data_IF_088105491317
#
_entry.id   IF_088105491317
#
_cell.length_a   1.000
_cell.length_b   1.000
_cell.length_c   1.000
_cell.angle_alpha   90.00
_cell.angle_beta   90.00
_cell.angle_gamma   90.00
#
_symmetry.space_group_name_H-M   'P 1'
#
loop_
_entity.id
_entity.type
_entity.pdbx_description
1 polymer ?
#
# COMPACT_ATOMS: atom_id res chain seq x y z
N UNK A 1 58.59 -22.75 -39.51
CA UNK A 1 57.87 -21.52 -39.10
C UNK A 1 56.42 -21.68 -39.22
N UNK A 2 55.41 -21.94 -38.63
CA UNK A 2 53.97 -21.91 -38.96
C UNK A 2 53.30 -20.90 -38.28
N UNK A 3 52.64 -20.13 -39.11
CA UNK A 3 52.04 -18.83 -39.21
C UNK A 3 50.60 -19.05 -38.06
N UNK A 4 50.03 -18.63 -36.74
CA UNK A 4 49.45 -18.84 -36.44
C UNK A 4 48.06 -18.79 -36.63
N UNK A 5 46.81 -19.57 -37.04
CA UNK A 5 45.42 -19.37 -37.69
C UNK A 5 45.03 -18.51 -37.23
N UNK A 6 44.44 -17.54 -37.75
CA UNK A 6 43.52 -16.56 -37.38
C UNK A 6 42.12 -16.71 -36.27
N UNK A 7 41.87 -18.10 -36.14
CA UNK A 7 40.63 -18.72 -35.60
C UNK A 7 41.20 -18.58 -33.87
N UNK A 8 42.51 -18.78 -33.91
CA UNK A 8 43.27 -19.08 -32.53
C UNK A 8 42.93 -17.12 -31.62
N UNK A 9 43.34 -16.55 -32.54
CA UNK A 9 43.45 -15.15 -31.94
C UNK A 9 42.07 -14.57 -31.41
N UNK A 10 41.25 -15.08 -32.60
CA UNK A 10 39.50 -14.58 -31.73
C UNK A 10 38.92 -15.22 -30.77
N UNK A 11 39.44 -16.67 -30.77
CA UNK A 11 39.14 -17.89 -29.72
C UNK A 11 39.67 -16.80 -28.14
N UNK A 12 40.69 -16.34 -28.33
CA UNK A 12 41.18 -16.05 -26.82
C UNK A 12 40.88 -14.93 -26.81
N UNK A 13 40.29 -13.87 -27.57
CA UNK A 13 39.81 -12.87 -27.57
C UNK A 13 38.46 -12.82 -27.40
N UNK A 14 37.80 -13.92 -27.30
CA UNK A 14 36.05 -14.10 -27.06
C UNK A 14 36.07 -14.84 -25.10
N UNK A 15 37.62 -15.09 -25.46
CA UNK A 15 37.78 -16.09 -23.83
C UNK A 15 37.89 -14.82 -22.98
N UNK A 16 38.78 -13.37 -23.18
CA UNK A 16 38.60 -12.73 -22.89
C UNK A 16 38.10 -11.43 -22.68
N UNK A 17 37.05 -11.48 -23.53
CA UNK A 17 35.80 -9.88 -23.09
C UNK A 17 34.83 -10.87 -21.43
N UNK A 18 34.69 -11.81 -21.41
CA UNK A 18 34.43 -11.94 -19.80
C UNK A 18 34.60 -11.54 -18.60
N UNK A 19 35.92 -11.81 -19.14
CA UNK A 19 37.37 -11.56 -17.67
C UNK A 19 37.10 -10.11 -17.90
N UNK A 20 37.18 -9.46 -18.63
CA UNK A 20 37.53 -7.53 -18.82
C UNK A 20 36.33 -7.23 -18.34
N UNK A 21 34.84 -7.47 -18.85
CA UNK A 21 33.70 -7.14 -18.48
C UNK A 21 33.21 -7.03 -16.95
N UNK A 22 34.13 -8.21 -16.18
CA UNK A 22 33.95 -8.48 -14.93
C UNK A 22 35.06 -7.69 -14.11
N UNK A 23 36.11 -7.84 -14.75
CA UNK A 23 37.23 -6.24 -14.05
C UNK A 23 36.27 -4.62 -14.13
N UNK A 24 35.92 -4.73 -15.24
CA UNK A 24 35.09 -3.01 -15.37
C UNK A 24 33.60 -2.94 -14.59
N UNK A 25 32.90 -4.11 -14.05
CA UNK A 25 31.72 -3.96 -13.35
C UNK A 25 32.43 -3.87 -11.57
N UNK A 26 33.56 -3.75 -11.14
CA UNK A 26 33.87 -4.15 -9.84
C UNK A 26 35.06 -2.86 -9.31
N UNK A 27 35.00 -2.14 -10.15
CA UNK A 27 35.31 -0.43 -9.99
C UNK A 27 34.37 0.34 -9.26
N UNK A 28 34.35 0.46 -8.05
CA UNK A 28 33.56 1.43 -7.03
C UNK A 28 32.42 2.08 -7.25
N UNK A 29 31.68 1.15 -5.74
CA UNK A 29 30.13 1.54 -5.62
C UNK A 29 30.51 2.60 -5.35
N UNK A 30 29.37 3.98 -5.95
CA UNK A 30 29.00 5.43 -5.93
C UNK A 30 28.97 5.34 -3.51
N UNK A 31 29.16 6.03 -3.22
CA UNK A 31 28.50 5.99 -2.18
C UNK A 31 26.97 6.34 -1.89
N UNK A 32 26.19 5.48 -1.35
CA UNK A 32 24.71 5.52 -0.46
C UNK A 32 24.61 6.83 0.13
N UNK A 33 23.40 7.66 -0.58
CA UNK A 33 22.95 8.80 0.46
C UNK A 33 22.42 7.93 1.99
N UNK A 34 22.48 8.67 3.21
CA UNK A 34 22.00 8.33 4.50
C UNK A 34 20.93 8.13 4.18
N UNK A 35 20.61 6.77 4.89
CA UNK A 35 18.95 6.21 5.04
C UNK A 35 18.36 7.40 6.12
N UNK A 36 17.43 7.57 5.71
CA UNK A 36 15.91 8.09 6.00
C UNK A 36 15.61 7.76 6.97
N UNK A 37 15.47 8.22 8.52
CA UNK A 37 15.30 7.84 9.69
C UNK A 37 13.95 7.00 9.30
N UNK A 38 13.32 5.72 9.50
CA UNK A 38 12.53 5.07 9.79
C UNK A 38 11.74 5.10 10.68
N UNK A 39 10.35 5.50 11.06
CA UNK A 39 9.68 5.79 11.83
C UNK A 39 9.09 4.52 12.45
N UNK A 40 9.39 4.46 13.71
CA UNK A 40 8.58 3.07 14.32
C UNK A 40 7.29 3.63 14.57
N UNK A 41 6.33 2.73 14.53
CA UNK A 41 4.79 3.03 14.72
C UNK A 41 4.60 3.27 16.49
N UNK A 42 4.51 4.09 16.72
CA UNK A 42 3.89 4.69 18.32
C UNK A 42 2.28 5.23 18.03
N UNK A 43 1.82 3.70 18.18
CA UNK A 43 0.12 4.37 18.85
C UNK A 43 0.41 5.31 19.99
N UNK A 44 -0.80 6.31 19.85
CA UNK A 44 -0.81 7.05 21.26
C UNK A 44 -1.71 6.12 22.39
N UNK A 45 -0.94 6.40 23.49
CA UNK A 45 -1.55 5.71 24.46
C UNK A 45 -2.57 6.94 25.43
N UNK A 46 -3.93 5.75 25.58
CA UNK A 46 -4.84 6.09 26.15
C UNK A 46 -4.59 7.30 27.65
N UNK A 47 -5.23 8.78 27.46
CA UNK A 47 -4.99 9.65 28.54
C UNK A 47 -5.64 8.96 30.22
N UNK A 48 -4.95 8.98 30.22
CA UNK A 48 -6.04 8.50 32.05
C UNK A 48 -5.98 10.41 32.67
N UNK A 49 -6.98 10.14 33.26
CA UNK A 49 -7.86 11.25 34.01
C UNK A 49 -6.94 10.93 35.59
N UNK A 50 -6.38 11.95 35.86
CA UNK A 50 -6.69 12.48 36.96
C UNK A 50 -6.59 14.37 37.52
N UNK A 51 -7.76 13.93 38.19
CA UNK A 51 -8.17 15.39 38.90
C UNK A 51 -7.89 15.30 40.07
N UNK A 52 -7.11 16.52 40.44
CA UNK A 52 -7.33 17.28 42.01
C UNK A 52 -6.71 18.51 42.05
N UNK A 53 -8.59 19.05 42.64
CA UNK A 53 -8.02 20.54 43.46
C UNK A 53 -7.47 20.59 44.66
N UNK A 54 -6.66 21.19 44.73
CA UNK A 54 -7.01 22.15 46.13
C UNK A 54 -6.49 23.73 46.12
N UNK A 55 -7.22 24.39 46.74
CA UNK A 55 -7.20 25.41 46.96
C UNK A 55 -6.65 26.54 48.28
N UNK A 56 -6.23 27.76 47.96
CA UNK A 56 -6.22 28.97 49.18
C UNK A 56 -5.00 29.20 49.79
N UNK A 57 -4.83 30.20 50.42
CA UNK A 57 -4.76 31.83 49.74
C UNK A 57 -3.66 32.87 50.44
N UNK A 58 -3.31 34.03 49.80
CA UNK A 58 -2.98 35.05 50.43
C UNK A 58 -3.42 36.46 49.82
N UNK A 59 -3.83 37.13 50.76
CA UNK A 59 -3.70 38.83 50.23
C UNK A 59 -2.52 39.76 50.59
N UNK A 60 -2.40 40.53 50.02
CA UNK A 60 -3.30 41.92 50.22
C UNK A 60 -2.11 42.66 49.99
N UNK A 61 -2.72 43.69 48.44
CA UNK A 61 -2.71 45.03 49.06
C UNK A 61 -2.70 45.60 47.42
N UNK A 62 -3.96 47.14 47.64
CA UNK A 62 -4.58 48.00 47.11
C UNK A 62 -3.83 48.85 46.80
N UNK A 63 -3.48 49.26 45.35
CA UNK A 63 -2.95 50.43 44.80
C UNK A 63 -3.83 50.77 43.75
N UNK A 64 -4.90 51.98 43.74
CA UNK A 64 -5.20 52.66 42.76
C UNK A 64 -5.03 53.36 41.31
N UNK A 65 -4.49 52.47 40.56
CA UNK A 65 -4.54 53.74 39.23
C UNK A 65 -4.94 52.98 37.92
N UNK A 66 -5.54 53.99 37.25
CA UNK A 66 -6.94 54.03 36.44
C UNK A 66 -6.28 53.29 35.04
N UNK A 67 -6.88 52.00 34.78
CA UNK A 67 -6.30 51.80 33.49
C UNK A 67 -7.10 52.46 31.78
N UNK A 68 -6.25 53.12 31.23
CA UNK A 68 -6.36 53.19 29.85
C UNK A 68 -6.77 52.14 29.00
N UNK A 69 -7.59 52.44 27.83
CA UNK A 69 -8.54 51.78 27.27
C UNK A 69 -7.54 50.89 26.53
N UNK A 70 -8.16 49.97 26.45
CA UNK A 70 -7.31 48.72 25.63
C UNK A 70 -7.01 48.85 24.61
N UNK A 71 -5.69 48.02 24.04
CA UNK A 71 -5.65 48.60 22.60
C UNK A 71 -6.35 47.52 21.54
N UNK A 72 -6.90 48.02 20.23
CA UNK A 72 -7.68 47.04 19.92
C UNK A 72 -7.16 45.98 19.68
N UNK A 73 -8.38 44.55 19.54
CA UNK A 73 -7.53 43.04 19.93
C UNK A 73 -7.11 42.98 18.19
N UNK A 74 -5.38 42.60 18.69
CA UNK A 74 -4.66 42.55 17.57
C UNK A 74 -5.28 41.16 17.21
N UNK A 75 -5.50 41.23 15.53
CA UNK A 75 -6.22 39.97 15.15
C UNK A 75 -5.46 38.71 15.13
N UNK A 76 -6.13 37.83 15.89
CA UNK A 76 -5.38 36.99 16.25
C UNK A 76 -4.57 36.00 15.25
N UNK A 77 -3.26 35.59 15.22
CA UNK A 77 -2.77 35.29 13.94
C UNK A 77 -3.30 33.92 13.55
N UNK A 78 -4.20 34.87 12.27
CA UNK A 78 -4.79 33.41 11.41
C UNK A 78 -3.92 32.31 11.31
N UNK A 79 -4.38 30.78 11.96
CA UNK A 79 -3.33 29.69 12.71
C UNK A 79 -2.95 29.26 10.66
N UNK A 80 -1.99 29.34 10.78
CA UNK A 80 -1.03 28.85 9.92
C UNK A 80 -1.50 28.20 9.26
N UNK A 81 -1.57 27.52 7.72
CA UNK A 81 -1.49 26.81 6.66
C UNK A 81 -1.65 25.03 7.35
N UNK A 82 -0.11 25.45 7.45
CA UNK A 82 0.36 24.34 8.29
C UNK A 82 -0.82 23.11 9.27
N UNK A 83 -1.25 24.38 10.30
CA UNK A 83 -2.66 23.58 11.65
C UNK A 83 -3.83 23.31 10.96
N UNK A 84 -4.04 24.12 9.65
CA UNK A 84 -5.66 23.46 9.46
C UNK A 84 -5.59 21.91 9.11
N UNK A 85 -7.03 21.34 9.49
CA UNK A 85 -6.87 19.99 8.97
C UNK A 85 -7.13 19.83 7.62
N UNK A 86 -6.59 18.38 7.39
CA UNK A 86 -6.62 17.69 6.05
C UNK A 86 -7.97 18.02 5.53
N UNK A 87 -8.40 18.62 4.43
CA UNK A 87 -9.40 19.05 3.61
C UNK A 87 -9.18 19.07 2.26
N UNK A 88 -10.47 19.53 1.53
CA UNK A 88 -10.33 18.06 -0.38
C UNK A 88 -9.35 19.42 -0.63
N UNK A 89 -9.19 20.78 -0.34
CA UNK A 89 -8.27 21.28 -1.29
C UNK A 89 -7.06 21.11 -1.27
N UNK A 90 -6.51 20.39 0.08
CA UNK A 90 -5.38 19.53 0.48
C UNK A 90 -4.80 18.48 -0.88
N UNK A 91 -6.08 17.62 -1.24
CA UNK A 91 -6.13 16.62 -1.67
C UNK A 91 -6.27 16.61 -3.78
N UNK A 92 -5.02 16.24 -4.18
CA UNK A 92 -5.40 15.88 -5.49
C UNK A 92 -5.58 14.76 -5.84
N UNK A 93 -6.45 14.64 -6.85
CA UNK A 93 -6.58 13.03 -7.18
C UNK A 93 -6.13 12.86 -8.55
N UNK A 94 -5.28 11.86 -8.92
CA UNK A 94 -5.10 11.49 -9.79
C UNK A 94 -5.63 10.15 -10.46
N UNK A 95 -6.48 10.56 -11.81
CA UNK A 95 -7.37 9.32 -12.49
C UNK A 95 -6.49 8.75 -13.46
N UNK A 96 -6.51 7.46 -13.24
CA UNK A 96 -5.44 6.95 -14.76
C UNK A 96 -6.71 6.26 -16.13
N UNK A 97 -6.98 6.48 -16.91
CA UNK A 97 -7.99 5.85 -17.98
C UNK A 97 -7.69 5.95 -19.09
N UNK A 98 -8.45 5.29 -20.26
CA UNK A 98 -7.92 5.46 -21.62
C UNK A 98 -9.16 6.59 -22.23
N UNK A 99 -8.52 6.81 -23.22
CA UNK A 99 -10.18 7.09 -24.53
C UNK A 99 -10.79 6.21 -24.57
N UNK A 100 -10.68 5.16 -25.14
CA UNK A 100 -11.75 4.02 -25.03
C UNK A 100 -12.45 3.72 -23.72
N UNK A 101 -11.94 3.41 -22.73
CA UNK A 101 -12.36 3.03 -21.59
C UNK A 101 -13.53 3.85 -21.13
N UNK A 102 -12.59 5.24 -21.25
CA UNK A 102 -13.47 6.17 -20.40
C UNK A 102 -14.95 6.29 -20.67
N UNK A 103 -16.09 6.36 -21.58
CA UNK A 103 -17.34 6.51 -21.48
C UNK A 103 -18.03 5.62 -20.82
N UNK A 104 -17.48 4.24 -20.26
CA UNK A 104 -18.16 3.09 -19.84
C UNK A 104 -17.27 3.31 -18.23
N UNK A 105 -16.86 4.63 -17.98
CA UNK A 105 -16.18 4.79 -16.26
C UNK A 105 -16.51 5.87 -15.77
N UNK A 106 -16.99 7.01 -16.95
CA UNK A 106 -17.22 8.09 -16.34
C UNK A 106 -18.70 8.27 -15.06
N UNK A 107 -19.76 6.98 -15.71
CA UNK A 107 -21.43 6.90 -14.64
C UNK A 107 -20.75 6.42 -12.87
N UNK A 108 -19.04 5.84 -12.91
CA UNK A 108 -18.74 5.89 -11.77
C UNK A 108 -17.83 7.35 -11.07
N UNK A 109 -17.03 8.11 -11.87
CA UNK A 109 -16.61 8.73 -11.65
C UNK A 109 -17.44 9.76 -11.12
N UNK A 110 -19.08 10.06 -12.04
CA UNK A 110 -20.07 11.25 -11.56
C UNK A 110 -20.51 10.58 -9.83
N UNK A 111 -20.46 9.06 -9.56
CA UNK A 111 -21.08 8.93 -8.38
C UNK A 111 -20.24 9.90 -7.31
N UNK A 112 -18.92 9.17 -7.33
CA UNK A 112 -17.97 9.34 -5.98
C UNK A 112 -17.51 10.77 -6.16
N UNK A 113 -16.83 11.49 -7.19
CA UNK A 113 -16.12 12.75 -7.31
C UNK A 113 -17.16 14.04 -7.74
N UNK A 114 -16.81 14.89 -6.44
CA UNK A 114 -17.56 16.05 -6.46
C UNK A 114 -16.81 17.44 -5.71
N UNK A 115 -17.71 18.26 -6.06
CA UNK A 115 -16.52 19.67 -6.13
C UNK A 115 -16.48 19.46 -4.58
N UNK A 116 -15.72 20.37 -3.77
CA UNK A 116 -14.39 20.58 -4.32
C UNK A 116 -13.72 20.39 -4.62
N UNK A 117 -13.41 18.97 -4.88
CA UNK A 117 -12.05 18.21 -5.09
C UNK A 117 -11.56 18.50 -6.64
N UNK A 118 -10.41 18.72 -6.15
CA UNK A 118 -9.23 18.59 -7.54
C UNK A 118 -9.01 17.15 -8.15
N UNK A 119 -9.34 16.87 -8.88
CA UNK A 119 -9.24 15.73 -9.80
C UNK A 119 -8.58 16.42 -11.13
N UNK A 120 -7.49 15.20 -11.58
CA UNK A 120 -7.22 15.04 -12.76
C UNK A 120 -6.98 13.64 -13.49
N UNK A 121 -7.67 13.73 -14.64
CA UNK A 121 -8.41 12.32 -15.63
C UNK A 121 -6.99 12.28 -16.72
N UNK A 122 -5.93 10.98 -16.38
CA UNK A 122 -4.97 10.99 -17.59
C UNK A 122 -5.23 9.97 -18.62
N UNK A 123 -5.59 10.82 -19.69
CA UNK A 123 -5.64 9.68 -20.76
C UNK A 123 -4.56 9.57 -21.61
N UNK A 124 -4.68 7.86 -22.69
CA UNK A 124 -3.71 7.43 -23.57
C UNK A 124 -3.62 8.42 -25.14
N UNK A 125 -4.86 9.05 -24.82
CA UNK A 125 -5.31 10.07 -26.74
C UNK A 125 -6.35 11.15 -26.22
N UNK A 126 -6.22 12.33 -26.89
CA UNK A 126 -7.03 12.89 -26.81
C UNK A 126 -8.37 12.80 -27.56
N UNK A 127 -9.96 13.14 -26.66
CA UNK A 127 -10.54 13.00 -27.29
C UNK A 127 -10.99 13.62 -28.70
N UNK A 128 -11.90 13.07 -29.35
CA UNK A 128 -12.37 13.84 -30.87
C UNK A 128 -13.11 15.01 -30.34
N UNK A 129 -12.72 16.35 -31.27
CA UNK A 129 -13.31 17.03 -30.67
C UNK A 129 -14.86 17.54 -31.51
N UNK A 130 -15.74 16.90 -31.45
CA UNK A 130 -17.17 16.67 -31.46
C UNK A 130 -17.88 17.91 -30.57
N UNK A 131 -18.88 18.61 -30.99
CA UNK A 131 -19.64 19.78 -30.23
C UNK A 131 -20.42 18.65 -29.04
N UNK A 132 -20.19 18.71 -27.70
CA UNK A 132 -20.58 18.03 -26.81
C UNK A 132 -20.00 17.09 -26.40
N UNK A 133 -18.45 17.28 -25.96
CA UNK A 133 -17.53 16.25 -25.02
C UNK A 133 -17.95 15.65 -24.17
N UNK A 134 -17.70 14.59 -23.61
CA UNK A 134 -18.51 13.60 -22.20
C UNK A 134 -18.63 15.22 -21.26
N UNK A 135 -19.63 14.79 -20.61
CA UNK A 135 -20.20 15.76 -19.00
C UNK A 135 -19.13 14.83 -18.00
N UNK A 136 -18.22 16.03 -17.80
CA UNK A 136 -17.23 15.24 -16.61
C UNK A 136 -18.02 15.85 -15.08
N UNK A 137 -17.81 15.02 -13.99
CA UNK A 137 -18.08 15.51 -13.03
C UNK A 137 -17.55 17.21 -12.68
N UNK A 138 -17.84 18.15 -11.82
CA UNK A 138 -17.23 19.00 -11.06
C UNK A 138 -15.94 18.54 -10.69
N UNK A 139 -14.89 19.70 -10.72
CA UNK A 139 -13.33 19.61 -10.23
C UNK A 139 -12.82 19.02 -11.13
N UNK A 140 -13.12 17.59 -11.81
CA UNK A 140 -12.37 17.00 -12.94
C UNK A 140 -12.14 17.20 -14.10
N UNK A 141 -10.65 17.65 -14.66
CA UNK A 141 -9.79 18.24 -15.79
C UNK A 141 -9.32 17.43 -16.07
N UNK A 142 -9.87 17.30 -17.46
CA UNK A 142 -8.86 16.20 -18.38
C UNK A 142 -7.39 16.67 -18.81
N UNK A 143 -6.74 15.69 -18.73
CA UNK A 143 -5.28 15.45 -19.27
C UNK A 143 -4.63 14.87 -20.11
N UNK A 144 -4.04 14.62 -21.37
CA UNK A 144 -3.44 13.90 -22.56
C UNK A 144 -1.94 13.70 -21.58
N UNK A 145 -1.88 11.86 -21.23
CA UNK A 145 -0.55 11.74 -21.22
C UNK A 145 0.65 11.89 -21.89
N UNK A 146 1.86 12.57 -21.60
CA UNK A 146 3.05 13.12 -21.96
C UNK A 146 3.66 11.62 -22.65
N UNK A 147 4.33 11.59 -24.19
CA UNK A 147 5.05 10.21 -24.48
C UNK A 147 5.78 10.05 -23.46
N UNK A 148 5.83 8.61 -23.52
CA UNK A 148 6.72 7.79 -22.31
C UNK A 148 7.35 6.57 -23.50
N UNK A 149 7.57 6.74 -25.06
CA UNK A 149 7.84 6.01 -25.81
C UNK A 149 9.06 5.54 -25.70
N UNK A 150 10.34 6.57 -25.06
CA UNK A 150 11.58 6.78 -24.63
C UNK A 150 12.25 5.58 -23.35
N UNK A 151 11.17 5.36 -22.83
CA UNK A 151 11.42 4.48 -21.43
C UNK A 151 11.21 2.72 -21.69
N UNK A 152 12.38 2.00 -21.67
CA UNK A 152 12.12 0.49 -21.86
C UNK A 152 11.06 -0.31 -21.16
N UNK A 153 10.73 -0.86 -22.12
CA UNK A 153 9.54 -1.96 -21.53
C UNK A 153 9.64 -2.85 -21.89
N UNK A 154 10.30 -4.47 -21.24
CA UNK A 154 10.32 -6.05 -21.66
C UNK A 154 8.84 -6.45 -20.90
N UNK A 155 7.96 -6.22 -20.13
CA UNK A 155 7.00 -7.19 -19.56
C UNK A 155 6.34 -7.63 -20.57
N UNK A 156 6.16 -9.45 -20.63
CA UNK A 156 5.75 -9.79 -22.01
C UNK A 156 4.37 -9.87 -22.17
N UNK A 157 3.58 -9.51 -20.94
CA UNK A 157 1.94 -9.42 -20.50
C UNK A 157 1.06 -8.19 -20.40
N UNK A 158 2.29 -6.74 -20.23
CA UNK A 158 1.56 -5.71 -19.98
C UNK A 158 1.98 -4.40 -21.05
N UNK A 159 1.34 -3.45 -21.00
CA UNK A 159 1.43 -2.41 -22.09
C UNK A 159 2.15 -1.39 -21.46
N UNK A 160 3.33 -0.86 -22.26
CA UNK A 160 4.07 0.54 -21.67
C UNK A 160 3.32 1.83 -21.87
N UNK A 161 1.95 1.53 -21.04
CA UNK A 161 1.14 2.92 -20.61
C UNK A 161 2.07 3.58 -19.31
N UNK A 162 2.46 4.82 -19.57
CA UNK A 162 2.27 5.80 -18.62
C UNK A 162 1.33 7.18 -18.70
N UNK A 163 1.06 7.68 -17.08
CA UNK A 163 0.34 8.66 -16.65
C UNK A 163 1.99 9.81 -16.83
N UNK A 164 1.93 10.57 -17.84
CA UNK A 164 2.71 11.22 -17.42
C UNK A 164 2.84 13.33 -17.56
N UNK A 165 2.88 13.78 -16.38
CA UNK A 165 2.36 15.11 -16.50
C UNK A 165 3.33 16.07 -16.14
N UNK A 166 4.28 16.68 -17.49
CA UNK A 166 5.38 17.72 -16.78
C UNK A 166 4.95 18.74 -16.02
N UNK A 167 3.67 19.58 -16.48
CA UNK A 167 3.28 20.94 -15.49
C UNK A 167 3.20 20.79 -14.09
N UNK A 168 2.49 19.61 -13.07
CA UNK A 168 2.21 18.99 -11.89
C UNK A 168 0.60 19.85 -11.92
N UNK A 169 0.81 19.56 -10.46
CA UNK A 169 -0.71 20.38 -10.13
C UNK A 169 -0.98 21.46 -9.51
N UNK A 170 -0.96 22.67 -9.75
CA UNK A 170 -0.75 24.12 -9.13
C UNK A 170 -2.29 23.95 -8.11
N UNK A 171 -2.60 24.73 -6.75
CA UNK A 171 -1.39 25.00 -6.24
C UNK A 171 -0.77 23.66 -5.30
N UNK A 172 0.30 23.36 -4.63
CA UNK A 172 0.92 22.17 -4.43
C UNK A 172 -0.12 21.83 -3.48
N UNK A 173 -0.86 20.41 -3.30
CA UNK A 173 -1.18 19.53 -2.19
C UNK A 173 -0.40 19.62 -1.35
N UNK A 174 -1.42 18.85 0.16
CA UNK A 174 -0.66 18.12 0.95
C UNK A 174 -0.61 16.56 0.60
N UNK A 175 -1.46 16.08 -0.33
CA UNK A 175 -1.80 14.31 -0.55
C UNK A 175 -2.13 14.60 -2.38
N UNK A 176 -0.97 13.25 -3.12
CA UNK A 176 -1.55 13.38 -4.40
C UNK A 176 -2.13 11.58 -4.25
N UNK A 177 -3.78 11.48 -4.84
CA UNK A 177 -4.36 10.41 -4.32
C UNK A 177 -4.08 9.48 -5.84
N UNK A 178 -3.22 9.06 -5.96
CA UNK A 178 -3.78 7.99 -7.52
C UNK A 178 -4.31 7.13 -7.32
N UNK A 179 -5.50 7.05 -8.68
CA UNK A 179 -6.84 5.70 -8.90
C UNK A 179 -6.54 5.80 -10.04
N UNK A 180 -7.18 4.39 -10.36
CA UNK A 180 -7.60 3.65 -11.78
C UNK A 180 -9.18 4.23 -12.03
N UNK A 181 -9.75 4.56 -13.34
CA UNK A 181 -10.59 4.45 -13.78
C UNK A 181 -12.30 3.95 -13.25
N UNK A 182 -11.96 2.47 -12.79
CA UNK A 182 -12.49 2.23 -12.18
C UNK A 182 -12.85 1.77 -10.34
N UNK A 183 -11.62 2.61 -9.98
CA UNK A 183 -11.93 3.20 -8.14
C UNK A 183 -12.74 4.64 -8.08
N UNK A 184 -13.20 4.12 -7.14
CA UNK A 184 -13.89 5.06 -6.06
C UNK A 184 -13.56 5.07 -4.67
N UNK A 185 -13.70 6.93 -4.24
CA UNK A 185 -13.21 7.03 -2.54
C UNK A 185 -14.67 7.54 -2.22
N UNK A 186 -14.89 7.05 -0.76
CA UNK A 186 -15.63 7.64 -0.17
C UNK A 186 -14.53 8.92 0.31
N UNK A 187 -14.95 9.93 -0.06
CA UNK A 187 -14.18 11.08 0.05
C UNK A 187 -14.17 11.63 1.90
N UNK A 188 -14.70 11.49 2.30
CA UNK A 188 -15.17 11.93 3.77
C UNK A 188 -14.28 10.20 4.57
N UNK A 189 -14.14 9.64 4.53
CA UNK A 189 -13.53 8.16 4.80
C UNK A 189 -12.30 8.57 4.26
N UNK A 190 -11.81 8.66 2.96
CA UNK A 190 -10.13 9.42 2.68
C UNK A 190 -9.97 10.42 3.37
N UNK A 191 -10.55 11.60 3.42
CA UNK A 191 -9.97 12.27 4.53
C UNK A 191 -8.98 12.18 6.06
N UNK A 192 -10.56 11.50 6.48
CA UNK A 192 -9.97 10.78 7.72
C UNK A 192 -9.25 9.83 7.66
N UNK A 193 -8.71 9.06 6.79
CA UNK A 193 -7.50 8.18 6.73
C UNK A 193 -6.22 9.08 6.65
N UNK A 194 -6.25 10.03 5.68
CA UNK A 194 -5.03 10.91 5.28
C UNK A 194 -4.77 11.92 6.76
N UNK A 195 -5.72 12.19 7.56
CA UNK A 195 -5.97 12.76 8.89
C UNK A 195 -4.85 12.25 9.75
N UNK A 196 -5.18 11.10 9.76
CA UNK A 196 -4.05 10.46 10.79
C UNK A 196 -2.47 10.70 10.83
N UNK A 197 -2.05 10.90 10.06
CA UNK A 197 -0.69 11.22 8.86
C UNK A 197 -0.22 12.76 8.95
N UNK A 198 0.66 12.82 9.22
CA UNK A 198 1.80 13.91 9.09
C UNK A 198 2.32 14.22 7.19
N UNK A 199 1.46 15.03 6.98
CA UNK A 199 1.67 15.11 5.40
C UNK A 199 3.15 15.64 5.13
N UNK A 200 3.55 16.45 6.03
CA UNK A 200 5.01 17.16 5.63
C UNK A 200 6.24 15.84 6.03
N UNK A 201 5.48 14.65 6.12
CA UNK A 201 6.52 13.30 6.04
C UNK A 201 6.31 12.63 4.99
N UNK A 202 7.22 11.32 4.65
CA UNK A 202 7.38 10.84 3.36
C UNK A 202 6.66 9.38 3.74
N UNK A 203 5.05 10.18 3.52
CA UNK A 203 4.12 8.88 3.11
C UNK A 203 3.97 8.41 2.03
N UNK A 204 4.20 6.96 1.69
CA UNK A 204 3.38 6.04 0.98
C UNK A 204 2.55 5.20 1.21
N UNK A 205 1.33 5.54 1.41
CA UNK A 205 -0.12 4.84 1.56
C UNK A 205 -0.67 4.19 0.44
N UNK A 206 -1.24 2.77 1.20
CA UNK A 206 -2.44 1.98 0.27
C UNK A 206 -2.70 0.81 0.79
N UNK A 207 -2.80 -0.04 -0.19
CA UNK A 207 -2.93 -1.61 0.43
C UNK A 207 -2.79 -2.46 -0.05
N UNK A 208 -2.30 -3.96 0.21
CA UNK A 208 -1.65 -4.95 -0.73
C UNK A 208 -3.73 -5.51 -1.62
N UNK A 209 -3.20 -6.12 -2.21
CA UNK A 209 -4.37 -6.95 -3.03
C UNK A 209 -5.44 -7.65 -2.00
N UNK A 210 -6.41 -8.03 -2.07
CA UNK A 210 -7.65 -9.52 -1.49
C UNK A 210 -7.24 -10.37 -2.08
N UNK A 211 -6.42 -10.38 -3.22
CA UNK A 211 -6.00 -11.50 -4.25
C UNK A 211 -5.01 -11.61 -3.81
N UNK A 212 -4.77 -13.67 -2.94
CA UNK A 212 -3.40 -13.81 -3.00
C UNK A 212 -2.52 -13.88 -3.91
N UNK A 213 -2.99 -14.25 -5.05
CA UNK A 213 -2.64 -14.68 -6.06
C UNK A 213 -1.93 -13.41 -7.09
N UNK A 214 -2.64 -12.28 -6.17
CA UNK A 214 -2.21 -10.77 -6.85
C UNK A 214 -0.71 -10.78 -5.86
N UNK A 215 -1.01 -10.90 -4.90
CA UNK A 215 0.12 -10.56 -3.93
C UNK A 215 0.80 -11.54 -4.16
N UNK A 216 1.10 -12.57 -4.45
CA UNK A 216 1.79 -13.79 -5.01
C UNK A 216 3.00 -13.26 -6.00
N UNK A 217 2.30 -12.90 -7.16
CA UNK A 217 2.62 -12.19 -8.51
C UNK A 217 3.37 -11.24 -8.17
N UNK A 218 2.73 -9.76 -7.81
CA UNK A 218 3.33 -8.67 -7.52
C UNK A 218 3.68 -8.26 -6.40
N UNK A 219 4.04 -8.70 -5.40
CA UNK A 219 4.49 -8.71 -3.93
C UNK A 219 3.62 -7.62 -2.86
N UNK A 220 3.91 -8.26 -1.70
CA UNK A 220 3.25 -8.01 -0.68
C UNK A 220 3.24 -6.55 -0.03
N UNK A 221 4.48 -6.18 -0.31
CA UNK A 221 5.01 -4.37 -0.31
C UNK A 221 4.68 -3.40 -1.38
N UNK A 222 3.62 -3.93 -1.75
CA UNK A 222 3.23 -2.56 -2.81
C UNK A 222 1.64 -2.05 -2.61
N UNK A 223 1.27 -0.41 -2.46
CA UNK A 223 0.10 -0.41 -2.97
C UNK A 223 -0.14 -0.43 -4.14
N UNK A 224 -1.36 -1.33 -4.01
CA UNK A 224 -1.94 -1.71 -5.39
C UNK A 224 -3.09 -0.49 -6.01
N UNK A 225 -2.76 0.41 -7.69
CA UNK A 225 -3.25 1.27 -7.92
C UNK A 225 -4.94 0.95 -7.73
N UNK A 226 -5.54 0.16 -8.29
CA UNK A 226 -7.20 -0.31 -8.43
C UNK A 226 -7.73 -0.17 -6.88
N UNK A 227 -6.84 0.00 -5.59
CA UNK A 227 -7.48 0.15 -4.42
C UNK A 227 -6.90 1.84 -4.06
N UNK A 228 -6.59 2.66 -5.06
CA UNK A 228 -6.19 3.79 -5.05
C UNK A 228 -4.69 3.46 -4.28
N UNK A 229 -3.65 4.56 -4.38
CA UNK A 229 -2.27 4.87 -3.32
C UNK A 229 -2.46 6.67 -3.01
N UNK A 230 -2.31 6.71 -1.92
CA UNK A 230 -1.63 7.97 -1.15
C UNK A 230 -0.66 8.60 -1.11
N UNK A 231 0.00 9.30 -1.35
CA UNK A 231 1.63 9.89 -1.62
C UNK A 231 1.74 11.42 -0.97
N UNK A 232 1.82 11.53 0.12
CA UNK A 232 2.71 12.93 0.93
C UNK A 232 3.38 13.52 -0.49
N UNK A 233 3.27 14.86 -0.16
CA UNK A 233 3.09 15.93 -1.34
C UNK A 233 4.93 15.95 -1.25
N UNK A 234 6.10 15.93 -0.13
CA UNK A 234 7.30 16.21 -0.12
C UNK A 234 7.69 14.79 -0.72
N UNK A 235 7.07 13.68 -0.79
CA UNK A 235 7.27 12.25 -0.78
C UNK A 235 7.15 12.24 -2.27
N UNK A 236 6.14 12.80 -3.21
CA UNK A 236 6.29 12.61 -4.61
C UNK A 236 6.62 13.67 -5.63
N UNK A 237 7.29 14.69 -4.91
CA UNK A 237 8.30 15.74 -5.05
C UNK A 237 9.58 15.23 -5.33
N UNK A 238 9.62 14.38 -4.49
CA UNK A 238 11.04 13.51 -4.49
C UNK A 238 10.80 12.54 -5.68
N UNK A 239 9.81 11.69 -5.31
CA UNK A 239 10.27 10.77 -6.68
C UNK A 239 9.70 11.54 -8.14
N UNK A 240 9.19 12.20 -8.43
CA UNK A 240 8.99 13.08 -9.43
C UNK A 240 10.56 13.61 -10.10
N UNK A 241 11.34 14.07 -9.15
CA UNK A 241 12.83 13.58 -9.55
C UNK A 241 13.25 13.06 -10.47
N UNK A 242 13.44 11.50 -9.58
CA UNK A 242 13.88 10.61 -9.53
C UNK A 242 13.62 9.46 -10.86
N UNK A 243 12.32 9.49 -10.88
CA UNK A 243 11.30 8.83 -11.52
C UNK A 243 11.71 8.40 -12.81
N UNK A 244 12.05 9.17 -13.92
CA UNK A 244 12.85 8.91 -15.02
C UNK A 244 13.68 8.15 -15.15
N UNK A 245 14.75 8.13 -14.16
CA UNK A 245 16.05 7.82 -13.95
C UNK A 245 15.79 6.38 -13.38
N UNK A 246 15.15 6.48 -12.24
CA UNK A 246 14.12 4.87 -11.65
C UNK A 246 13.65 3.99 -12.58
N UNK A 247 12.73 4.58 -13.54
CA UNK A 247 12.08 3.46 -14.23
C UNK A 247 12.68 2.45 -15.63
N UNK A 248 13.67 3.20 -15.77
CA UNK A 248 14.46 2.85 -16.76
C UNK A 248 15.75 1.26 -16.27
N UNK A 249 15.31 1.66 -14.99
CA UNK A 249 16.26 0.35 -14.44
C UNK A 249 15.18 -0.90 -14.27
N UNK A 250 13.33 -0.77 -14.15
CA UNK A 250 12.63 -1.67 -13.97
C UNK A 250 11.81 -1.66 -14.49
N UNK A 251 12.31 -1.84 -16.52
CA UNK A 251 11.45 -2.26 -17.46
C UNK A 251 10.97 -3.58 -17.64
N UNK A 252 11.12 -4.61 -16.90
CA UNK A 252 10.57 -5.97 -16.46
C UNK A 252 9.52 -5.82 -15.50
N UNK A 253 8.90 -4.76 -14.99
CA UNK A 253 8.01 -4.90 -14.05
C UNK A 253 6.88 -4.67 -14.67
N UNK A 254 5.63 -5.42 -14.46
CA UNK A 254 4.21 -5.20 -15.03
C UNK A 254 3.33 -4.17 -15.28
N UNK A 255 3.10 -3.66 -14.17
CA UNK A 255 2.36 -2.78 -13.45
C UNK A 255 3.03 -1.24 -12.75
N UNK A 256 2.36 0.28 -13.64
CA UNK A 256 2.86 1.50 -13.28
C UNK A 256 2.96 1.44 -11.47
N UNK A 257 2.10 0.30 -10.62
CA UNK A 257 2.38 0.28 -9.34
C UNK A 257 3.33 -0.19 -8.95
N UNK A 258 4.14 -1.23 -9.38
CA UNK A 258 5.19 -2.28 -9.46
C UNK A 258 6.48 -1.07 -9.60
N UNK A 259 6.44 -0.60 -10.50
CA UNK A 259 7.03 0.57 -10.77
C UNK A 259 7.31 1.98 -10.00
N UNK A 260 6.14 2.07 -9.54
CA UNK A 260 6.04 3.20 -8.33
C UNK A 260 6.62 2.71 -6.76
N UNK A 261 6.24 1.57 -6.72
CA UNK A 261 6.77 0.89 -5.41
C UNK A 261 8.37 0.56 -5.22
N UNK A 262 9.02 0.34 -6.52
CA UNK A 262 10.51 -0.08 -6.86
C UNK A 262 11.26 1.37 -6.60
N UNK A 263 10.53 2.43 -7.48
CA UNK A 263 11.21 3.30 -7.12
C UNK A 263 11.52 4.47 -6.05
N UNK A 264 9.94 4.14 -4.95
CA UNK A 264 9.55 4.78 -3.59
C UNK A 264 10.65 3.61 -2.93
N UNK A 265 10.77 2.94 -3.25
CA UNK A 265 11.55 2.07 -2.08
C UNK A 265 13.76 2.23 -2.30
N UNK A 266 13.88 3.09 -3.29
CA UNK A 266 15.06 3.57 -3.64
C UNK A 266 14.92 5.02 -3.03
N UNK A 267 14.19 5.29 -2.84
CA UNK A 267 14.18 6.95 -2.06
C UNK A 267 14.20 6.24 -0.17
N UNK A 268 14.05 5.29 0.21
CA UNK A 268 14.16 4.78 1.31
C UNK A 268 12.81 4.97 2.12
N UNK A 269 11.53 4.38 0.94
CA UNK A 269 10.32 4.93 1.73
C UNK A 269 9.40 3.63 1.30
N UNK A 270 8.85 2.98 2.37
CA UNK A 270 8.10 1.34 2.59
C UNK A 270 6.85 1.80 2.44
N UNK A 271 5.96 0.82 1.95
CA UNK A 271 4.39 0.83 1.94
C UNK A 271 3.80 1.09 3.26
N UNK A 272 3.40 2.21 4.00
CA UNK A 272 2.47 1.95 5.26
C UNK A 272 0.85 1.79 4.99
N UNK A 273 0.84 0.45 5.34
CA UNK A 273 -0.21 -0.31 5.03
C UNK A 273 -1.83 0.25 6.11
N UNK A 274 -2.91 1.16 4.80
CA UNK A 274 -4.26 1.77 5.53
C UNK A 274 -5.15 0.73 4.84
N UNK A 275 -5.65 0.17 6.05
CA UNK A 275 -6.56 -0.36 5.83
C UNK A 275 -7.95 0.22 5.26
N UNK A 276 -8.46 1.07 5.13
CA UNK A 276 -9.30 1.62 4.09
C UNK A 276 -9.22 1.61 2.61
N UNK A 277 -8.20 1.23 2.69
CA UNK A 277 -7.92 1.24 0.93
C UNK A 277 -8.47 -0.53 0.55
N UNK A 278 -8.70 -0.71 -0.78
CA UNK A 278 -9.49 -1.92 -0.77
C UNK A 278 -9.71 -2.22 -2.33
N UNK A 279 -8.68 -3.79 -2.96
CA UNK A 279 -8.79 -4.13 -4.29
C UNK A 279 -9.63 -5.24 -4.84
N UNK A 280 -10.77 -5.21 -4.71
CA UNK A 280 -11.79 -6.36 -5.49
C UNK A 280 -11.55 -6.77 -6.69
N UNK A 281 -11.11 -7.52 -7.06
CA UNK A 281 -11.21 -8.49 -8.20
C UNK A 281 -12.07 -8.95 -8.65
N UNK A 282 -13.20 -9.28 -7.65
CA UNK A 282 -14.46 -9.93 -8.57
C UNK A 282 -15.49 -9.92 -7.48
N UNK A 283 -16.97 -9.61 -7.96
CA UNK A 283 -18.19 -9.14 -7.89
C UNK A 283 -18.21 -7.77 -7.45
N UNK A 284 -19.20 -8.24 -7.09
CA UNK A 284 -20.15 -6.22 -5.84
C UNK A 284 -20.16 -7.37 -4.15
N UNK A 285 -18.86 -7.13 -3.37
CA UNK A 285 -18.95 -6.93 -2.62
C UNK A 285 -19.34 -5.87 -1.39
N UNK A 286 -20.59 -6.18 -0.14
CA UNK A 286 -20.60 -4.71 0.77
C UNK A 286 -19.58 -4.67 1.26
N UNK A 287 -19.16 -3.18 1.93
CA UNK A 287 -17.67 -2.67 2.70
C UNK A 287 -17.86 -4.16 4.12
N UNK A 288 -18.88 -4.03 4.25
CA UNK A 288 -19.10 -4.95 5.85
C UNK A 288 -18.38 -6.40 5.72
N UNK A 289 -19.09 -6.67 4.57
CA UNK A 289 -18.89 -8.10 4.21
C UNK A 289 -17.28 -8.46 3.58
N UNK A 290 -16.89 -7.03 3.30
CA UNK A 290 -14.97 -7.24 3.26
C UNK A 290 -14.16 -6.89 4.22
N UNK A 291 -14.31 -6.56 5.45
CA UNK A 291 -14.35 -6.14 6.38
C UNK A 291 -14.40 -7.35 7.63
N UNK A 292 -15.29 -7.99 7.01
CA UNK A 292 -15.41 -8.95 8.07
C UNK A 292 -14.89 -10.13 8.34
N UNK A 293 -14.70 -10.67 9.64
CA UNK A 293 -13.71 -11.54 9.71
C UNK A 293 -14.23 -12.98 9.64
N UNK A 294 -13.79 -14.37 9.27
CA UNK A 294 -14.67 -15.76 8.89
C UNK A 294 -15.01 -16.05 10.25
N UNK A 295 -16.79 -16.76 10.28
CA UNK A 295 -17.22 -17.08 11.55
C UNK A 295 -16.14 -18.06 11.66
N UNK A 296 -15.77 -18.42 12.74
CA UNK A 296 -14.90 -19.39 13.32
C UNK A 296 -15.67 -20.65 14.13
N UNK A 297 -16.41 -19.99 14.78
CA UNK A 297 -17.69 -20.89 16.35
C UNK A 297 -19.25 -20.64 16.13
N UNK A 298 -19.79 -22.02 16.55
CA UNK A 298 -21.15 -21.70 16.43
C UNK A 298 -21.74 -21.88 18.14
N UNK A 299 -22.62 -20.83 18.40
CA UNK A 299 -23.12 -20.79 19.89
C UNK A 299 -23.56 -22.11 20.28
N UNK A 300 -23.33 -22.47 21.47
CA UNK A 300 -24.06 -23.58 22.15
C UNK A 300 -25.44 -23.75 22.73
N UNK A 301 -25.93 -22.15 22.65
CA UNK A 301 -27.45 -22.59 22.63
C UNK A 301 -28.44 -22.64 21.49
N UNK A 302 -28.84 -23.73 21.14
CA UNK A 302 -29.43 -23.95 20.28
C UNK A 302 -31.26 -23.44 20.29
N UNK A 303 -31.80 -22.74 18.70
CA UNK A 303 -32.63 -22.26 18.84
C UNK A 303 -33.09 -21.38 18.15
N UNK A 304 -34.11 -20.47 17.40
CA UNK A 304 -34.28 -19.45 16.62
C UNK A 304 -34.02 -17.91 16.97
N UNK A 305 -33.17 -18.02 17.77
CA UNK A 305 -32.57 -16.28 17.94
C UNK A 305 -31.93 -16.75 18.86
N UNK A 306 -30.59 -17.34 18.33
CA UNK A 306 -29.00 -17.15 18.74
C UNK A 306 -28.52 -16.47 18.12
N UNK A 307 -28.69 -15.45 16.94
CA UNK A 307 -27.90 -15.05 15.83
C UNK A 307 -27.31 -13.70 16.45
N UNK A 308 -27.77 -13.17 17.73
CA UNK A 308 -27.43 -12.31 18.30
C UNK A 308 -26.53 -11.55 19.67
N UNK A 309 -25.73 -12.78 19.52
CA UNK A 309 -24.62 -12.72 20.90
C UNK A 309 -24.06 -12.40 21.44
N UNK A 310 -23.06 -12.02 20.21
CA UNK A 310 -21.75 -11.79 19.72
C UNK A 310 -21.82 -10.04 19.15
N UNK A 311 -20.95 -9.49 19.50
CA UNK A 311 -20.68 -7.82 20.10
C UNK A 311 -19.88 -7.04 18.42
N UNK A 312 -19.62 -8.19 17.44
CA UNK A 312 -19.16 -8.25 16.42
C UNK A 312 -19.18 -9.02 15.28
N UNK A 313 -19.15 -8.47 13.91
CA UNK A 313 -20.04 -8.53 13.02
C UNK A 313 -18.93 -9.65 11.97
N UNK A 314 -19.69 -10.72 11.50
CA UNK A 314 -18.55 -11.89 10.87
C UNK A 314 -19.02 -12.82 9.89
N UNK A 315 -18.44 -12.83 8.90
CA UNK A 315 -18.86 -13.47 7.44
C UNK A 315 -18.86 -14.54 7.76
N UNK A 316 -20.55 -14.92 6.82
CA UNK A 316 -20.85 -16.61 7.07
C UNK A 316 -20.08 -17.46 6.51
N UNK A 317 -20.04 -18.29 7.02
CA UNK A 317 -19.31 -19.28 6.03
C UNK A 317 -19.87 -20.43 4.85
N UNK A 318 -19.39 -19.70 4.01
CA UNK A 318 -20.24 -19.89 2.33
C UNK A 318 -20.48 -21.65 2.52
N UNK A 319 -21.98 -22.06 2.29
CA UNK A 319 -22.24 -23.14 1.95
C UNK A 319 -21.51 -23.80 0.72
N UNK A 320 -21.42 -23.00 -0.55
CA UNK A 320 -20.76 -23.54 -1.41
C UNK A 320 -19.31 -23.81 -0.79
N UNK A 321 -18.08 -25.22 -0.94
CA UNK A 321 -17.17 -25.21 -0.95
C UNK A 321 -15.94 -24.99 -1.51
N UNK A 322 -16.38 -24.30 -2.76
CA UNK A 322 -15.73 -23.85 -4.07
C UNK A 322 -15.34 -22.52 -3.64
N UNK A 323 -16.06 -21.98 -2.65
CA UNK A 323 -15.98 -20.35 -2.54
C UNK A 323 -15.30 -20.28 -0.71
N UNK A 324 -15.38 -21.60 -0.08
CA UNK A 324 -14.46 -21.28 0.81
C UNK A 324 -13.00 -21.12 1.05
N UNK A 325 -12.09 -20.98 2.15
CA UNK A 325 -10.40 -21.25 1.65
C UNK A 325 -9.88 -22.45 2.01
N UNK A 326 -9.15 -22.64 1.87
CA UNK A 326 -8.07 -23.72 1.37
C UNK A 326 -7.81 -23.93 3.14
N UNK A 327 -8.41 -25.35 3.33
CA UNK A 327 -8.31 -26.01 4.67
C UNK A 327 -7.17 -26.81 5.14
N UNK A 328 -6.35 -26.68 5.73
CA UNK A 328 -4.91 -27.22 6.16
C UNK A 328 -5.27 -27.92 8.03
N UNK A 329 -5.12 -28.92 7.80
CA UNK A 329 -5.41 -30.11 8.88
C UNK A 329 -3.48 -30.35 9.40
N UNK A 330 -3.65 -30.07 10.61
CA UNK A 330 -2.11 -30.52 11.27
C UNK A 330 -1.83 -32.02 10.93
N UNK A 331 -0.78 -32.01 10.55
CA UNK A 331 -0.10 -33.41 10.38
C UNK A 331 1.08 -34.03 10.98
N UNK A 332 1.87 -33.27 11.47
CA UNK A 332 3.08 -33.50 12.12
C UNK A 332 3.26 -32.17 13.38
N UNK A 333 3.83 -32.26 13.92
CA UNK A 333 4.90 -31.42 15.06
C UNK A 333 6.10 -32.63 15.35
N UNK A 334 6.90 -31.59 15.05
CA UNK A 334 8.40 -32.37 15.74
C UNK A 334 9.19 -30.66 16.42
N UNK A 335 9.94 -31.14 17.39
CA UNK A 335 10.75 -30.02 18.01
C UNK A 335 12.17 -30.49 18.04
N UNK A 336 13.06 -29.44 17.54
CA UNK A 336 14.74 -29.56 17.79
C UNK A 336 15.13 -28.24 17.83
N UNK A 337 16.41 -28.45 18.26
CA UNK A 337 16.97 -27.37 18.40
C UNK A 337 16.54 -25.72 19.36
N UNK A 338 15.57 -26.30 20.29
CA UNK A 338 14.57 -24.73 20.51
C UNK A 338 13.40 -24.38 20.02
N UNK A 339 13.08 -24.77 18.33
CA UNK A 339 12.62 -24.88 17.75
C UNK A 339 11.67 -25.64 17.43
N UNK A 340 9.95 -25.68 16.66
CA UNK A 340 8.95 -26.08 17.21
C UNK A 340 8.47 -26.21 15.41
N UNK A 341 8.71 -27.24 14.68
CA UNK A 341 8.31 -27.00 13.32
C UNK A 341 6.52 -28.28 13.04
N UNK A 342 5.64 -27.33 12.71
CA UNK A 342 4.72 -28.32 12.50
C UNK A 342 4.04 -28.37 10.81
N UNK A 343 3.88 -28.95 10.42
CA UNK A 343 3.31 -29.31 9.14
C UNK A 343 1.67 -29.68 9.05
N UNK A 344 1.22 -28.76 8.05
CA UNK A 344 -0.29 -28.85 7.29
C UNK A 344 -0.61 -29.91 6.20
N UNK A 345 -1.40 -30.50 6.16
CA UNK A 345 -1.67 -30.89 5.03
C UNK A 345 -2.96 -30.17 4.27
N UNK A 346 -2.90 -30.66 3.18
CA UNK A 346 -4.43 -29.70 2.51
C UNK A 346 -5.47 -30.58 2.55
N UNK A 347 -6.80 -30.28 2.79
CA UNK A 347 -7.75 -31.01 2.49
C UNK A 347 -7.70 -30.84 1.02
N UNK A 348 -8.41 -32.33 0.24
CA UNK A 348 -8.66 -31.94 -1.00
C UNK A 348 -10.26 -31.75 -0.76
N UNK A 349 -10.53 -30.77 -2.04
CA UNK A 349 -11.94 -30.21 -2.19
C UNK A 349 -12.30 -31.19 -2.99
N UNK A 350 -13.97 -31.59 -2.73
CA UNK A 350 -14.28 -32.71 -3.36
C UNK A 350 -14.90 -32.46 -4.87
N UNK A 351 -15.51 -31.43 -5.44
CA UNK A 351 -16.00 -30.82 -6.71
C UNK A 351 -15.09 -29.44 -7.09
N UNK A 352 -14.58 -28.87 -6.87
CA UNK A 352 -14.29 -27.39 -7.57
C UNK A 352 -13.25 -27.78 -8.60
N UNK A 353 -13.83 -26.87 -9.68
CA UNK A 353 -13.09 -26.69 -10.56
C UNK A 353 -11.74 -25.91 -10.62
N UNK A 354 -10.76 -26.31 -10.65
CA UNK A 354 -9.21 -25.80 -10.64
C UNK A 354 -8.74 -24.74 -10.36
N UNK A 355 -9.32 -23.46 -11.16
CA UNK A 355 -8.81 -22.42 -11.26
C UNK A 355 -9.99 -21.23 -11.09
N UNK A 356 -10.06 -21.81 -9.58
CA UNK A 356 -10.92 -21.11 -8.66
C UNK A 356 -10.65 -20.96 -7.48
N UNK A 357 -9.16 -22.01 -7.25
CA UNK A 357 -9.01 -22.41 -5.66
C UNK A 357 -7.36 -21.17 -5.07
N UNK A 358 -7.24 -20.49 -4.72
CA UNK A 358 -6.37 -20.05 -4.29
C UNK A 358 -5.51 -20.83 -3.79
N UNK A 359 -4.08 -20.83 -3.65
CA UNK A 359 -3.13 -21.69 -3.35
C UNK A 359 -3.56 -23.13 -4.09
N UNK A 360 -3.81 -23.18 -5.57
CA UNK A 360 -4.18 -24.57 -6.16
C UNK A 360 -2.62 -25.83 -5.84
N UNK A 361 -1.61 -24.88 -6.21
CA UNK A 361 -0.53 -25.68 -6.00
C UNK A 361 -0.34 -26.37 -4.92
N UNK A 362 -0.46 -25.60 -3.37
CA UNK A 362 0.38 -25.61 -2.22
C UNK A 362 -0.64 -26.89 -1.65
N UNK A 363 -0.10 -27.65 -1.15
CA UNK A 363 -0.44 -29.18 -0.34
C UNK A 363 -0.05 -29.21 0.83
N UNK A 364 0.98 -28.37 1.07
CA UNK A 364 1.68 -28.59 2.57
C UNK A 364 1.93 -27.36 3.18
N UNK A 365 1.74 -26.92 4.14
CA UNK A 365 1.95 -25.52 4.79
C UNK A 365 2.80 -26.35 5.56
N UNK A 366 4.01 -25.97 6.38
CA UNK A 366 5.41 -25.80 6.89
C UNK A 366 5.18 -24.65 7.99
N UNK A 367 4.90 -24.47 9.07
CA UNK A 367 5.50 -23.83 10.11
C UNK A 367 6.66 -24.45 10.99
N UNK A 368 7.33 -22.87 10.91
CA UNK A 368 8.11 -23.32 12.11
C UNK A 368 8.50 -22.23 13.03
N UNK A 369 8.66 -22.38 14.15
CA UNK A 369 8.15 -21.20 15.54
C UNK A 369 9.61 -21.74 16.30
N UNK A 370 10.04 -20.21 17.03
CA UNK A 370 10.99 -20.32 18.46
C UNK A 370 10.01 -21.02 19.27
N UNK A 371 10.59 -21.56 20.55
CA UNK A 371 9.88 -21.92 21.26
C UNK A 371 9.49 -20.77 22.22
N UNK A 372 8.11 -20.71 22.42
CA UNK A 372 7.77 -18.99 23.68
C UNK A 372 7.76 -20.23 24.95
N UNK A 373 8.78 -19.08 25.29
CA UNK A 373 8.89 -19.14 26.98
C UNK A 373 7.74 -18.32 27.30
N UNK A 374 7.07 -18.82 28.03
CA UNK A 374 6.00 -18.61 28.91
C UNK A 374 6.81 -17.92 30.38
N UNK A 375 6.26 -16.18 30.09
CA UNK A 375 6.90 -15.35 31.49
C UNK A 375 5.22 -14.69 32.03
N UNK A 376 5.42 -15.43 33.60
CA UNK A 376 3.68 -15.27 34.25
C UNK A 376 3.84 -14.21 34.34
N UNK A 377 2.54 -13.07 34.34
CA UNK A 377 2.68 -11.91 34.61
C UNK A 377 2.96 -10.40 33.27
N UNK A 378 3.27 -11.53 32.57
CA UNK A 378 3.50 -10.62 30.90
C UNK A 378 2.54 -10.67 30.15
N UNK A 379 1.95 -10.16 29.57
CA UNK A 379 0.85 -9.99 28.17
C UNK A 379 1.91 -10.47 27.12
N UNK A 380 1.27 -11.75 26.25
CA UNK A 380 2.09 -11.94 24.80
C UNK A 380 1.95 -11.18 24.03
N UNK A 381 3.00 -10.61 23.25
CA UNK A 381 3.27 -9.87 22.12
C UNK A 381 3.13 -10.39 20.95
N UNK A 382 2.50 -9.96 20.20
CA UNK A 382 2.14 -10.51 18.70
C UNK A 382 3.74 -10.96 18.54
N UNK A 383 3.74 -12.39 17.76
CA UNK A 383 4.42 -12.83 16.97
C UNK A 383 4.26 -12.48 15.21
N UNK A 384 5.52 -12.45 14.83
CA UNK A 384 5.63 -11.95 13.29
C UNK A 384 5.90 -13.22 12.36
N UNK A 385 4.98 -13.26 11.38
CA UNK A 385 4.95 -14.05 10.01
C UNK A 385 5.62 -13.69 9.30
N UNK A 386 6.91 -14.77 8.89
CA UNK A 386 7.19 -14.30 7.12
C UNK A 386 7.01 -15.80 6.63
N UNK A 387 6.57 -15.58 5.47
CA UNK A 387 6.41 -16.40 4.01
C UNK A 387 7.76 -16.67 3.48
N UNK A 388 8.62 -17.52 3.69
CA UNK A 388 9.73 -17.84 3.51
C UNK A 388 9.65 -18.46 1.98
N UNK A 389 10.76 -18.20 1.05
CA UNK A 389 10.84 -18.82 -0.44
C UNK A 389 11.05 -20.43 0.36
N UNK A 390 10.17 -20.96 -0.38
CA UNK A 390 10.39 -22.42 -0.21
C UNK A 390 11.01 -23.15 -1.39
N UNK A 391 11.72 -24.68 -1.07
CA UNK A 391 11.87 -25.03 -2.26
C UNK A 391 11.36 -25.95 -3.33
N UNK A 392 9.86 -25.99 -3.19
CA UNK A 392 9.12 -26.34 -4.10
C UNK A 392 7.40 -25.46 -3.90
N UNK A 393 7.02 -25.20 -5.59
CA UNK A 393 5.89 -24.45 -5.42
C UNK A 393 4.92 -25.26 -4.71
N UNK A 394 4.54 -26.41 -4.54
CA UNK A 394 3.91 -27.08 -3.22
C UNK A 394 3.75 -27.34 -1.88
N UNK A 395 4.79 -26.40 -1.37
CA UNK A 395 5.03 -26.31 0.17
C UNK A 395 4.97 -25.00 0.15
N UNK A 396 4.49 -24.68 0.99
CA UNK A 396 4.77 -22.79 2.02
C UNK A 396 5.01 -22.91 2.96
N UNK A 397 6.84 -22.23 3.08
CA UNK A 397 7.33 -22.43 4.56
C UNK A 397 6.81 -20.95 5.46
N UNK A 398 6.30 -21.58 6.29
CA UNK A 398 6.02 -20.46 7.21
C UNK A 398 7.29 -20.17 7.74
N UNK A 399 7.75 -18.75 8.81
CA UNK A 399 8.39 -19.08 9.63
C UNK A 399 7.72 -17.82 10.88
N UNK A 400 7.65 -18.27 11.98
CA UNK A 400 7.05 -17.45 13.27
C UNK A 400 8.03 -16.99 13.88
N UNK A 401 8.42 -15.59 14.48
CA UNK A 401 9.30 -15.49 14.85
C UNK A 401 8.98 -14.21 15.96
N UNK A 402 9.51 -13.66 16.63
CA UNK A 402 9.60 -12.07 17.71
C UNK A 402 9.53 -11.20 16.54
N UNK A 403 8.63 -10.45 16.44
CA UNK A 403 8.72 -9.16 15.76
C UNK A 403 9.90 -8.30 16.13
N UNK A 404 10.22 -8.07 15.51
CA UNK A 404 12.03 -7.17 15.69
C UNK A 404 11.08 -5.89 16.17
N UNK A 405 12.02 -5.31 17.39
CA UNK A 405 11.68 -4.47 18.09
C UNK A 405 12.34 -3.02 16.48
N UNK A 406 11.15 -2.79 16.13
CA UNK A 406 11.33 -1.10 14.95
C UNK A 406 12.41 -0.42 15.65
N UNK A 407 13.81 -0.70 15.14
CA UNK A 407 14.87 0.17 15.17
C UNK A 407 15.33 0.94 14.18
#
# INVERSE_FOLDING_TARGET
>A
MATPSPLRAILLFLLALPFLSFLALHRHPAPLPPPLRAHAHTLPAAAEVTNLNSHSPSSTATSSSSPSPPPPPTPKASASDDDEPTSLRHVVLGVASSRRTLPLRLPLLHLWLRAPARAFLFLDAALPTTRGGPHLPPGLRLRVSADASRFPYSHPRGLPSAVRDDAGPPPPPRWLVLADDDTAFVLPNLLRALGKYDWREPWYLGARSESAAQNAWHGFAMAYGGSGIAVSWPLARRLARALDSCVVRYPHLYGSDARIRACVAELGVELTHEPGFHQVFKGNVLLPDLLAVQKTFVPWKRGRNVTDVYMFDTKHYPRDECKRGALFFLKSISSSEGKTETTYNRQPSRKCSPDLIPLRNVNLIKVTSEQLHLVPGKAFRRQCCDIVRSSSDNIMDVNIRKCKDES
#
